data_IF_200729284344
#
_entry.id   IF_200729284344
#
_cell.length_a   1.000
_cell.length_b   1.000
_cell.length_c   1.000
_cell.angle_alpha   90.00
_cell.angle_beta   90.00
_cell.angle_gamma   90.00
#
_symmetry.space_group_name_H-M   'P 1'
#
loop_
_entity.id
_entity.type
_entity.pdbx_description
1 polymer ?
#
# COMPACT_ATOMS: atom_id res chain seq x y z
N UNK A 1 19.82 -5.16 -50.41
CA UNK A 1 20.22 -4.00 -49.72
C UNK A 1 18.10 -3.79 -48.91
N UNK A 2 16.98 -3.89 -49.58
CA UNK A 2 15.87 -3.44 -49.00
C UNK A 2 15.30 -4.23 -48.07
N UNK A 3 15.48 -5.66 -48.30
CA UNK A 3 15.39 -7.30 -47.29
C UNK A 3 16.08 -6.56 -45.71
N UNK A 4 17.52 -6.41 -45.96
CA UNK A 4 18.23 -6.13 -44.51
C UNK A 4 17.55 -4.98 -43.88
N UNK A 5 17.21 -3.99 -44.61
CA UNK A 5 16.91 -2.71 -44.16
C UNK A 5 15.37 -2.95 -43.26
N UNK A 6 14.17 -3.23 -44.41
CA UNK A 6 13.50 -4.04 -43.91
C UNK A 6 13.10 -4.87 -42.25
N UNK A 7 14.22 -5.70 -41.74
CA UNK A 7 14.35 -6.39 -41.26
C UNK A 7 15.18 -5.68 -39.82
N UNK A 8 15.95 -4.29 -39.91
CA UNK A 8 16.91 -3.85 -39.10
C UNK A 8 14.90 -2.66 -38.89
N UNK A 9 14.35 -2.69 -39.62
CA UNK A 9 12.97 -1.44 -39.30
C UNK A 9 12.54 -2.56 -38.10
N UNK A 10 12.26 -3.55 -38.79
CA UNK A 10 11.23 -4.45 -38.23
C UNK A 10 11.68 -4.76 -36.68
N UNK A 11 13.26 -4.97 -36.23
CA UNK A 11 13.73 -5.06 -35.17
C UNK A 11 13.79 -3.82 -34.30
N UNK A 12 13.53 -2.42 -34.91
CA UNK A 12 13.90 -1.05 -34.11
C UNK A 12 12.30 -0.96 -33.34
N UNK A 13 11.20 -1.38 -34.35
CA UNK A 13 9.79 -1.32 -34.17
C UNK A 13 9.56 -2.11 -32.60
N UNK A 14 10.17 -3.15 -33.19
CA UNK A 14 9.66 -4.59 -32.14
C UNK A 14 10.18 -3.98 -30.40
N UNK A 15 10.99 -3.26 -30.15
CA UNK A 15 11.93 -2.75 -29.65
C UNK A 15 11.89 -1.50 -29.08
N UNK A 16 11.44 -0.59 -29.84
CA UNK A 16 10.93 1.04 -29.47
C UNK A 16 9.29 0.92 -28.84
N UNK A 17 8.30 -0.31 -29.51
CA UNK A 17 6.96 0.04 -29.94
C UNK A 17 6.84 -1.24 -29.06
N UNK A 18 6.45 -2.51 -29.38
CA UNK A 18 5.97 -3.41 -29.27
C UNK A 18 6.41 -3.88 -27.64
N UNK A 19 7.30 -3.93 -27.07
CA UNK A 19 7.78 -4.43 -25.92
C UNK A 19 7.43 -3.42 -24.83
N UNK A 20 7.76 -2.40 -24.70
CA UNK A 20 7.13 -1.58 -23.31
C UNK A 20 5.91 -1.44 -23.53
N UNK A 21 4.55 -1.26 -24.82
CA UNK A 21 3.24 -1.75 -24.93
C UNK A 21 2.68 -3.03 -23.98
N UNK A 22 3.13 -3.89 -24.56
CA UNK A 22 3.12 -5.36 -23.91
C UNK A 22 3.33 -5.33 -22.55
N UNK A 23 4.65 -4.82 -22.05
CA UNK A 23 4.94 -4.91 -20.30
C UNK A 23 3.54 -3.60 -19.70
N UNK A 24 3.08 -2.81 -20.36
CA UNK A 24 1.95 -2.14 -19.99
C UNK A 24 0.89 -2.68 -19.83
N UNK A 25 0.60 -3.64 -20.97
CA UNK A 25 -0.40 -4.07 -20.92
C UNK A 25 -1.06 -5.64 -19.70
N UNK A 26 0.26 -6.38 -19.67
CA UNK A 26 0.81 -7.31 -18.24
C UNK A 26 0.65 -6.40 -17.50
N UNK A 27 1.17 -5.28 -17.05
CA UNK A 27 0.85 -5.10 -16.01
C UNK A 27 -0.60 -4.57 -15.18
N UNK A 28 -1.10 -3.82 -16.83
CA UNK A 28 -2.93 -3.75 -16.18
C UNK A 28 -3.64 -4.78 -16.10
N UNK A 29 -3.54 -6.31 -16.83
CA UNK A 29 -4.08 -7.03 -16.46
C UNK A 29 -3.83 -7.90 -15.34
N UNK A 30 -3.00 -7.69 -14.47
CA UNK A 30 -2.85 -7.74 -13.21
C UNK A 30 -2.95 -6.50 -12.42
N UNK A 31 -4.51 -6.16 -12.16
CA UNK A 31 -4.57 -5.03 -11.42
C UNK A 31 -4.38 -5.26 -9.75
N UNK A 32 -3.02 -5.52 -9.45
CA UNK A 32 -2.52 -5.78 -8.18
C UNK A 32 -1.98 -4.25 -7.73
N UNK A 33 -2.69 -4.22 -6.72
CA UNK A 33 -2.57 -3.07 -5.81
C UNK A 33 -1.13 -2.68 -5.50
N UNK A 34 -0.35 -3.68 -5.85
CA UNK A 34 1.62 -3.50 -5.59
C UNK A 34 2.09 -3.68 -6.76
N UNK A 35 1.16 -3.33 -8.08
CA UNK A 35 2.10 -3.21 -9.50
C UNK A 35 3.08 -2.32 -9.62
N UNK A 36 4.70 -3.27 -9.75
CA UNK A 36 5.64 -2.95 -9.52
C UNK A 36 5.91 -1.48 -10.85
N UNK A 37 6.72 -0.56 -10.57
CA UNK A 37 7.39 0.85 -11.36
C UNK A 37 7.75 0.39 -12.44
N UNK A 38 7.06 1.03 -13.46
CA UNK A 38 7.81 0.77 -14.92
C UNK A 38 9.12 1.64 -15.11
N UNK A 39 10.50 0.94 -15.30
CA UNK A 39 11.71 1.65 -14.76
C UNK A 39 12.73 2.30 -15.97
N UNK A 40 12.30 2.26 -16.72
CA UNK A 40 12.81 2.54 -18.35
C UNK A 40 11.81 4.21 -18.48
N UNK A 41 11.89 4.98 -17.82
CA UNK A 41 11.07 6.07 -17.61
C UNK A 41 12.23 7.58 -18.39
N UNK A 42 13.25 7.57 -19.54
CA UNK A 42 14.21 8.03 -20.39
C UNK A 42 13.62 8.39 -21.74
N UNK A 43 12.75 7.97 -21.94
CA UNK A 43 11.91 8.19 -22.97
C UNK A 43 11.52 9.55 -22.98
N UNK A 44 11.76 10.55 -24.28
CA UNK A 44 11.02 11.91 -24.57
C UNK A 44 9.75 12.12 -25.57
N UNK A 45 9.36 10.53 -25.48
CA UNK A 45 8.01 10.47 -27.03
C UNK A 45 6.96 10.27 -25.85
N UNK A 46 5.74 9.95 -27.02
CA UNK A 46 4.49 10.02 -25.83
C UNK A 46 4.47 8.59 -25.70
N UNK A 47 5.26 7.50 -25.59
CA UNK A 47 5.63 6.10 -24.77
C UNK A 47 5.82 6.74 -23.44
N UNK A 48 7.19 7.78 -23.29
CA UNK A 48 7.93 8.10 -22.19
C UNK A 48 6.74 8.38 -21.28
N UNK A 49 5.97 9.71 -22.31
CA UNK A 49 4.35 11.03 -21.36
C UNK A 49 3.68 9.55 -20.52
N UNK A 50 3.40 8.48 -21.12
CA UNK A 50 2.41 7.56 -21.17
C UNK A 50 2.63 6.76 -19.82
N UNK A 51 4.33 6.16 -19.79
CA UNK A 51 4.60 5.76 -18.72
C UNK A 51 4.90 6.33 -17.51
N UNK A 52 5.35 7.50 -17.53
CA UNK A 52 4.84 8.60 -16.45
C UNK A 52 3.69 8.56 -15.74
N UNK A 53 2.70 8.94 -16.80
CA UNK A 53 1.36 8.96 -16.46
C UNK A 53 0.55 7.74 -15.62
N UNK A 54 1.03 6.33 -15.96
CA UNK A 54 0.94 5.37 -15.45
C UNK A 54 1.67 5.24 -13.98
N UNK A 55 3.06 5.65 -13.83
CA UNK A 55 3.50 5.67 -12.63
C UNK A 55 2.87 6.51 -11.37
N UNK A 56 2.54 7.67 -12.23
CA UNK A 56 1.81 8.52 -11.20
C UNK A 56 0.54 7.94 -10.80
N UNK A 57 -0.04 7.11 -11.77
CA UNK A 57 -1.35 7.11 -11.25
C UNK A 57 -1.45 5.88 -10.74
N UNK A 58 -0.50 4.66 -10.88
CA UNK A 58 -0.45 3.49 -9.90
C UNK A 58 0.25 3.79 -8.46
N UNK A 59 1.01 4.85 -8.36
CA UNK A 59 1.49 5.57 -7.10
C UNK A 59 0.70 5.76 -6.17
N UNK A 60 -0.52 7.14 -6.89
CA UNK A 60 -1.68 7.12 -6.11
C UNK A 60 -2.71 6.41 -5.78
N UNK A 61 -2.81 4.93 -6.31
CA UNK A 61 -3.37 4.16 -6.41
C UNK A 61 -3.47 3.49 -4.82
N UNK A 62 -1.56 2.75 -4.89
CA UNK A 62 -0.95 2.42 -3.82
C UNK A 62 -1.08 2.83 -2.67
N UNK A 63 -0.54 4.39 -2.88
CA UNK A 63 -0.85 5.16 -1.40
C UNK A 63 -2.68 5.17 -0.84
N UNK A 64 -3.50 5.06 -2.00
CA UNK A 64 -4.97 5.17 -1.42
C UNK A 64 -5.48 4.15 -0.76
N UNK A 65 -4.27 2.93 -1.06
CA UNK A 65 -4.70 1.86 -0.74
C UNK A 65 -4.09 1.51 0.45
N UNK A 66 -2.99 1.73 1.00
CA UNK A 66 -2.41 1.45 2.03
C UNK A 66 -3.05 2.15 3.20
N UNK A 67 -3.30 3.37 2.60
CA UNK A 67 -3.74 4.16 3.79
C UNK A 67 -5.45 3.74 3.85
N UNK A 68 -5.92 3.59 3.34
CA UNK A 68 -7.57 2.56 3.36
C UNK A 68 -7.58 1.11 4.45
N UNK A 69 -6.28 0.69 4.06
CA UNK A 69 -6.04 -0.72 4.67
C UNK A 69 -5.53 0.10 6.27
N UNK A 70 -5.03 1.08 6.29
CA UNK A 70 -4.70 1.51 7.29
C UNK A 70 -5.75 1.79 8.31
N UNK A 71 -6.62 2.85 7.52
CA UNK A 71 -7.70 3.48 8.58
C UNK A 71 -8.58 2.08 8.86
N UNK A 72 -8.57 0.92 7.91
CA UNK A 72 -9.57 0.12 8.18
C UNK A 72 -9.31 -0.91 9.52
N UNK A 73 -7.69 -1.12 9.65
CA UNK A 73 -7.17 -1.82 10.62
C UNK A 73 -6.51 -1.09 11.84
N UNK A 74 -6.50 0.32 11.99
CA UNK A 74 -5.36 1.07 12.59
C UNK A 74 -6.60 1.81 13.45
N UNK A 75 -6.21 2.78 15.11
CA UNK A 75 -6.66 3.75 15.12
C UNK A 75 -5.57 4.67 14.86
N UNK A 76 -6.19 5.51 14.63
CA UNK A 76 -5.78 6.97 13.89
C UNK A 76 -4.97 7.90 15.06
N UNK A 77 -5.71 7.80 16.44
CA UNK A 77 -5.00 8.00 17.49
C UNK A 77 -3.58 7.76 17.77
N UNK A 78 -3.53 6.38 18.14
CA UNK A 78 -2.40 5.59 18.96
C UNK A 78 -1.61 4.55 17.73
N UNK A 79 -2.08 4.47 16.22
CA UNK A 79 -1.29 3.54 15.61
C UNK A 79 -1.48 2.33 15.65
N UNK A 80 -2.16 1.90 16.89
CA UNK A 80 -2.18 0.79 17.17
C UNK A 80 -3.56 0.05 16.53
N UNK A 81 -3.15 -1.47 16.10
CA UNK A 81 -4.28 -2.49 15.87
C UNK A 81 -5.55 -1.96 16.46
N UNK A 82 -6.57 -1.27 16.09
CA UNK A 82 -7.79 -1.32 15.96
C UNK A 82 -8.43 -3.34 16.62
N UNK A 83 -9.77 -2.60 16.89
CA UNK A 83 -10.55 -3.68 17.43
C UNK A 83 -11.04 -4.74 16.64
N UNK A 84 -10.99 -4.43 14.89
CA UNK A 84 -11.59 -5.24 13.61
C UNK A 84 -10.08 -6.24 13.70
N UNK A 85 -9.05 -5.83 13.85
CA UNK A 85 -7.34 -6.27 13.40
C UNK A 85 -7.54 -6.93 14.60
N UNK A 86 -7.22 -6.64 15.93
CA UNK A 86 -7.15 -7.62 16.93
C UNK A 86 -8.07 -8.73 16.85
N UNK A 87 -9.42 -9.21 16.14
CA UNK A 87 -10.30 -10.24 16.40
C UNK A 87 -10.14 -10.94 15.38
N UNK A 88 -9.25 -10.54 13.52
CA UNK A 88 -9.16 -11.10 13.14
C UNK A 88 -7.77 -11.75 13.00
N UNK A 89 -6.27 -11.06 14.04
CA UNK A 89 -5.36 -11.62 14.23
C UNK A 89 -5.78 -12.45 15.26
N UNK A 90 -6.31 -12.50 16.15
CA UNK A 90 -6.95 -13.52 17.09
C UNK A 90 -7.43 -14.61 16.27
N UNK A 91 -8.62 -14.51 15.68
CA UNK A 91 -9.28 -15.72 14.91
C UNK A 91 -7.89 -16.56 14.18
N UNK A 92 -7.18 -15.64 13.26
CA UNK A 92 -6.36 -16.58 12.97
C UNK A 92 -5.43 -17.46 13.73
N UNK A 93 -4.84 -16.34 15.06
CA UNK A 93 -4.09 -17.55 16.03
C UNK A 93 -4.97 -18.94 16.21
N UNK A 94 -5.86 -18.78 16.37
CA UNK A 94 -7.15 -19.99 17.14
C UNK A 94 -7.53 -20.76 16.22
N UNK A 95 -7.12 -20.68 15.17
CA UNK A 95 -7.55 -21.32 13.62
C UNK A 95 -6.40 -22.51 13.43
N UNK A 96 -5.02 -21.59 13.70
CA UNK A 96 -3.72 -22.41 13.38
C UNK A 96 -3.67 -23.84 14.00
N UNK A 97 -3.51 -25.02 13.39
CA UNK A 97 -3.36 -26.57 13.78
C UNK A 97 -2.44 -26.59 14.75
N UNK A 98 -1.52 -25.56 15.22
CA UNK A 98 -0.34 -26.04 16.61
C UNK A 98 -0.19 -24.45 16.89
N UNK A 99 -1.43 -23.94 17.33
CA UNK A 99 -1.36 -22.81 17.85
C UNK A 99 -0.29 -23.02 19.01
N UNK A 100 0.10 -21.72 19.18
CA UNK A 100 1.24 -21.71 20.88
C UNK A 100 -0.11 -21.71 21.90
N UNK A 101 0.31 -21.27 23.50
CA UNK A 101 -0.34 -21.09 24.11
C UNK A 101 -1.21 -18.99 23.89
N UNK A 102 -1.75 -18.82 24.06
CA UNK A 102 -2.11 -17.28 23.34
C UNK A 102 -2.70 -17.06 24.84
N UNK A 103 -2.80 -15.70 25.32
CA UNK A 103 -3.02 -14.81 26.62
C UNK A 103 -3.46 -13.97 25.92
N UNK A 104 -4.69 -13.37 26.28
CA UNK A 104 -5.23 -11.78 26.09
C UNK A 104 -5.04 -10.62 27.30
N UNK A 105 -4.57 -10.00 27.34
CA UNK A 105 -3.99 -8.98 28.79
C UNK A 105 -5.24 -7.83 27.82
N UNK A 106 -6.36 -7.55 29.09
CA UNK A 106 -7.02 -6.25 28.83
C UNK A 106 -6.70 -5.57 30.21
N UNK A 107 -6.61 -3.88 29.15
CA UNK A 107 -6.01 -2.68 29.78
C UNK A 107 -6.77 -1.15 29.75
N UNK A 108 -7.01 -0.87 31.16
CA UNK A 108 -7.84 0.49 30.76
C UNK A 108 -7.16 1.64 32.29
N UNK A 109 -7.41 2.76 31.81
CA UNK A 109 -6.97 3.83 32.19
C UNK A 109 -8.08 4.12 33.52
N UNK A 110 -7.50 4.46 34.59
CA UNK A 110 -8.17 4.71 35.66
C UNK A 110 -8.70 6.00 35.87
N UNK A 111 -9.65 6.85 36.04
CA UNK A 111 -9.91 8.72 36.10
C UNK A 111 -9.32 8.97 34.78
N UNK A 112 -9.44 8.55 33.81
CA UNK A 112 -8.89 9.14 32.41
C UNK A 112 -9.99 9.85 32.13
N UNK A 113 -11.37 10.32 32.37
CA UNK A 113 -11.99 11.35 32.22
C UNK A 113 -11.40 12.17 33.27
N UNK A 114 -11.10 12.47 34.52
CA UNK A 114 -10.88 13.31 35.37
C UNK A 114 -9.68 13.99 34.71
N UNK A 115 -8.47 13.55 33.95
CA UNK A 115 -7.70 14.05 33.18
C UNK A 115 -8.66 15.05 31.81
N UNK A 116 -9.13 14.11 31.41
CA UNK A 116 -9.79 14.97 30.32
C UNK A 116 -10.48 16.22 30.92
N UNK A 117 -11.36 16.07 31.85
CA UNK A 117 -12.03 17.07 32.80
C UNK A 117 -11.43 18.48 33.28
N UNK A 118 -9.88 18.08 33.56
CA UNK A 118 -9.47 19.04 34.08
C UNK A 118 -8.32 19.46 33.24
N UNK A 119 -7.62 18.69 32.23
CA UNK A 119 -6.53 19.26 31.16
C UNK A 119 -6.99 19.22 30.03
N UNK A 120 -8.02 18.95 29.34
CA UNK A 120 -9.01 19.05 28.36
C UNK A 120 -8.77 17.78 27.63
N UNK A 121 -9.40 17.50 26.25
CA UNK A 121 -9.17 15.72 25.05
C UNK A 121 -7.67 15.75 25.01
N UNK A 122 -7.06 17.52 24.43
CA UNK A 122 -5.80 17.18 23.91
C UNK A 122 -4.41 16.50 24.94
N UNK A 123 -5.00 16.86 25.98
CA UNK A 123 -4.16 16.16 26.77
C UNK A 123 -4.62 14.44 27.24
N UNK A 124 -5.76 14.35 27.37
CA UNK A 124 -5.96 12.97 27.10
C UNK A 124 -5.11 12.39 25.79
N UNK A 125 -5.74 12.66 25.11
CA UNK A 125 -5.41 12.37 23.50
C UNK A 125 -3.55 11.52 23.26
N UNK A 126 -2.85 12.95 24.23
CA UNK A 126 -1.01 12.88 24.37
C UNK A 126 -0.87 11.46 25.15
N UNK A 127 -1.72 11.28 25.91
CA UNK A 127 -1.88 10.64 27.18
C UNK A 127 -1.58 9.28 26.60
N UNK A 128 -3.04 8.89 25.94
CA UNK A 128 -3.05 7.69 25.16
C UNK A 128 -2.06 7.37 23.53
N UNK A 129 -1.44 8.69 23.33
CA UNK A 129 -0.23 8.16 22.28
C UNK A 129 0.76 7.80 22.77
N UNK A 130 1.26 7.87 24.40
CA UNK A 130 2.62 8.15 24.79
C UNK A 130 2.46 6.59 25.12
N UNK A 131 1.04 5.96 25.96
CA UNK A 131 1.28 5.13 26.41
C UNK A 131 1.08 3.76 25.10
N UNK A 132 0.77 4.14 24.01
CA UNK A 132 0.90 3.77 22.75
C UNK A 132 2.03 2.99 21.99
N UNK A 133 3.30 4.07 22.43
CA UNK A 133 4.67 3.32 21.92
C UNK A 133 5.05 2.90 22.63
#
# INVERSE_FOLDING_TARGET
ISIFMGSLFAFAVGRSLVKPIKQLSEQFSEFDTQALPVTDIQRKDEIGELLTAYNKMSNKVNTYTTRVEFMAYHDILTSLSNREKLLIDLQEQISAKRAPALAVLFVDLDDFKHINDNYGHNVGDKLLVHLSA
#
